data_IF_971694838555
#
_entry.id   IF_971694838555
#
_cell.length_a   1.000
_cell.length_b   1.000
_cell.length_c   1.000
_cell.angle_alpha   90.00
_cell.angle_beta   90.00
_cell.angle_gamma   90.00
#
_symmetry.space_group_name_H-M   'P 1'
#
loop_
_entity.id
_entity.type
_entity.pdbx_description
1 polymer ?
#
# COMPACT_ATOMS: atom_id res chain seq x y z
N UNK A 1 18.22 13.39 -12.58
CA UNK A 1 17.46 12.84 -12.13
C UNK A 1 16.94 13.24 -10.58
N UNK A 2 17.61 14.63 -9.88
CA UNK A 2 17.08 15.02 -8.45
C UNK A 2 16.26 15.52 -8.44
N UNK A 3 15.20 16.48 -9.27
CA UNK A 3 14.05 17.35 -9.91
C UNK A 3 12.95 16.69 -9.91
N UNK A 4 12.80 15.17 -10.18
CA UNK A 4 11.41 15.04 -9.97
C UNK A 4 11.03 14.30 -8.85
N UNK A 5 11.62 14.40 -7.94
CA UNK A 5 11.43 13.95 -6.41
C UNK A 5 10.85 15.32 -5.52
N UNK A 6 11.08 16.78 -6.32
CA UNK A 6 10.90 17.72 -5.37
C UNK A 6 9.63 18.20 -5.02
N UNK A 7 8.67 17.12 -4.19
CA UNK A 7 7.54 17.12 -3.36
C UNK A 7 7.58 18.88 -3.16
N UNK A 8 8.34 19.47 -2.72
CA UNK A 8 8.52 20.77 -1.96
C UNK A 8 7.49 21.69 -2.59
N UNK A 9 7.29 21.71 -3.85
CA UNK A 9 7.27 22.64 -4.85
C UNK A 9 5.63 22.75 -4.57
N UNK A 10 4.55 21.89 -4.50
CA UNK A 10 3.33 20.98 -4.87
C UNK A 10 2.55 22.21 -3.23
N UNK A 11 1.24 22.86 -3.59
CA UNK A 11 0.53 23.03 -2.95
C UNK A 11 0.22 21.96 -1.56
N UNK A 12 0.21 22.03 -0.09
CA UNK A 12 -0.08 21.57 1.09
C UNK A 12 -1.00 20.63 0.80
N UNK A 13 -2.40 20.84 -0.15
CA UNK A 13 -3.52 20.80 -0.02
C UNK A 13 -3.06 19.64 -1.06
N UNK A 14 -2.49 19.70 -1.97
CA UNK A 14 -2.42 18.78 -3.13
C UNK A 14 -1.30 17.36 -2.54
N UNK A 15 -0.60 17.43 -1.33
CA UNK A 15 -0.22 16.56 -0.77
C UNK A 15 -0.82 16.12 0.23
N UNK A 16 -1.61 16.41 0.83
CA UNK A 16 -2.89 15.73 1.17
C UNK A 16 -3.46 15.18 0.38
N UNK A 17 -4.04 15.54 -0.38
CA UNK A 17 -5.42 14.56 -1.05
C UNK A 17 -4.24 13.76 -1.42
N UNK A 18 -3.35 13.23 -2.25
CA UNK A 18 -2.53 12.61 -2.66
C UNK A 18 -2.12 11.68 -1.50
N UNK A 19 -1.83 11.59 -0.41
CA UNK A 19 -1.67 11.07 0.62
C UNK A 19 -2.70 10.49 1.27
N UNK A 20 -3.88 11.19 0.91
CA UNK A 20 -5.40 10.07 1.24
C UNK A 20 -5.70 9.61 0.28
N UNK A 21 -5.58 9.49 -1.10
CA UNK A 21 -5.76 8.80 -2.02
C UNK A 21 -4.65 7.04 -1.48
N UNK A 22 -3.41 7.44 -1.55
CA UNK A 22 -2.47 6.78 -1.26
C UNK A 22 -2.89 5.51 -0.30
N UNK A 23 -3.37 6.05 0.81
CA UNK A 23 -4.13 5.41 1.88
C UNK A 23 -5.21 4.67 2.11
N UNK A 24 -6.09 4.88 1.00
CA UNK A 24 -7.47 4.72 0.72
C UNK A 24 -7.11 2.99 -0.39
N UNK A 25 -5.98 3.35 -1.61
CA UNK A 25 -5.43 2.29 -1.63
C UNK A 25 -4.69 1.46 -0.83
N UNK A 26 -3.93 1.49 -0.16
CA UNK A 26 -3.61 0.57 0.70
C UNK A 26 -4.65 0.04 1.69
N UNK A 27 -5.34 0.67 2.29
CA UNK A 27 -6.70 0.17 2.94
C UNK A 27 -7.49 -1.30 2.23
N UNK A 28 -7.97 -0.91 1.09
CA UNK A 28 -8.35 -2.02 -0.24
C UNK A 28 -7.39 -2.90 -0.28
N UNK A 29 -6.20 -2.69 -0.75
CA UNK A 29 -5.07 -3.58 -0.71
C UNK A 29 -5.11 -4.37 0.43
N UNK A 30 -5.12 -3.76 1.11
CA UNK A 30 -4.67 -4.30 2.65
C UNK A 30 -6.19 -5.72 3.07
N UNK A 31 -7.15 -5.14 2.84
CA UNK A 31 -8.53 -5.99 2.73
C UNK A 31 -8.80 -6.80 1.46
N UNK A 32 -8.15 -6.95 0.83
CA UNK A 32 -7.76 -7.81 -0.11
C UNK A 32 -7.20 -8.90 0.11
N UNK A 33 -6.07 -8.57 0.83
CA UNK A 33 -4.89 -9.65 0.64
C UNK A 33 -5.81 -10.05 1.87
N UNK A 34 -6.31 -10.04 3.03
CA UNK A 34 -6.53 -10.77 3.90
C UNK A 34 -7.96 -11.36 3.56
N UNK A 35 -8.52 -11.25 2.56
CA UNK A 35 -9.62 -11.92 1.46
C UNK A 35 -9.18 -12.91 1.47
N UNK A 36 -8.12 -12.90 0.49
CA UNK A 36 -7.00 -13.88 -0.58
C UNK A 36 -6.74 -14.34 0.35
N UNK A 37 -6.29 -14.27 1.46
CA UNK A 37 -5.25 -14.95 2.50
C UNK A 37 -6.33 -15.99 3.27
N UNK A 38 -7.42 -15.66 3.80
CA UNK A 38 -8.50 -16.19 4.29
C UNK A 38 -9.17 -17.60 3.52
N UNK A 39 -9.39 -17.24 1.87
CA UNK A 39 -10.13 -18.35 0.96
C UNK A 39 -8.72 -19.01 0.94
N UNK A 40 -7.86 -18.91 0.74
CA UNK A 40 -6.53 -19.62 0.66
C UNK A 40 -6.16 -20.35 1.48
N UNK A 41 -6.19 -20.46 2.67
CA UNK A 41 -6.46 -20.72 3.90
C UNK A 41 -7.63 -22.23 4.24
N UNK A 42 -8.93 -22.30 3.95
CA UNK A 42 -9.51 -22.47 3.61
C UNK A 42 -9.41 -23.61 2.95
N UNK A 43 -8.90 -23.05 1.24
CA UNK A 43 -8.57 -23.99 0.09
C UNK A 43 -7.84 -25.18 0.88
N UNK A 44 -6.82 -24.69 1.09
CA UNK A 44 -5.68 -25.50 1.65
C UNK A 44 -6.14 -26.44 2.74
N UNK A 45 -6.48 -26.29 3.51
CA UNK A 45 -7.43 -26.81 4.84
C UNK A 45 -8.58 -28.05 3.91
N UNK A 46 -9.05 -27.98 3.10
CA UNK A 46 -9.99 -28.79 2.70
C UNK A 46 -9.46 -29.67 1.89
N UNK A 47 -8.37 -29.60 0.81
CA UNK A 47 -8.09 -30.37 -0.39
C UNK A 47 -6.62 -30.26 0.18
N UNK A 48 -5.52 -29.96 1.25
CA UNK A 48 -4.39 -30.50 1.13
C UNK A 48 -3.45 -30.10 0.52
N UNK A 49 -2.55 -30.35 0.19
CA UNK A 49 -1.67 -30.27 -0.48
C UNK A 49 -1.51 -30.61 -2.50
N UNK A 50 -2.57 -30.94 -2.50
CA UNK A 50 -3.48 -31.27 -3.98
C UNK A 50 -4.07 -29.75 -4.22
N UNK A 51 -3.89 -28.63 -3.34
CA UNK A 51 -4.44 -27.62 -3.95
C UNK A 51 -3.16 -26.62 -4.06
N UNK A 52 -2.69 -26.59 -3.93
CA UNK A 52 -1.14 -26.13 -4.47
C UNK A 52 -0.83 -26.57 -5.54
N UNK A 53 -1.34 -27.48 -6.51
CA UNK A 53 -0.37 -28.09 -7.38
C UNK A 53 -1.56 -27.41 -8.49
N UNK A 54 -3.30 -27.03 -8.32
CA UNK A 54 -4.42 -26.91 -8.97
C UNK A 54 -4.21 -25.32 -9.17
N UNK A 55 -3.90 -24.70 -8.20
CA UNK A 55 -4.19 -23.40 -8.40
C UNK A 55 -3.99 -22.06 -6.80
N UNK A 56 -3.17 -22.93 -6.38
CA UNK A 56 -2.67 -22.05 -5.17
C UNK A 56 -1.39 -21.45 -5.20
N UNK A 57 -0.68 -22.36 -6.34
CA UNK A 57 0.59 -20.64 -6.61
C UNK A 57 0.02 -19.54 -7.52
N UNK A 58 -0.84 -19.93 -8.35
CA UNK A 58 -0.93 -18.35 -8.69
C UNK A 58 -1.59 -18.01 -8.17
N UNK A 59 -2.41 -17.74 -6.88
CA UNK A 59 -2.95 -17.37 -6.47
C UNK A 59 -2.28 -16.64 -5.03
N UNK A 60 -1.26 -17.27 -4.73
CA UNK A 60 -0.06 -16.63 -3.76
C UNK A 60 1.01 -15.80 -4.62
N UNK A 61 1.02 -15.93 -5.92
CA UNK A 61 1.33 -14.58 -6.69
C UNK A 61 0.79 -13.39 -6.63
N UNK A 62 -0.61 -13.49 -6.90
CA UNK A 62 -1.63 -12.87 -6.85
C UNK A 62 -1.64 -11.67 -5.53
N UNK A 63 -1.43 -12.26 -3.93
CA UNK A 63 -1.39 -11.99 -3.02
C UNK A 63 0.05 -10.97 -3.15
N UNK A 64 1.22 -11.99 -3.64
CA UNK A 64 2.37 -11.40 -3.19
C UNK A 64 2.11 -10.05 -4.05
N UNK A 65 1.70 -9.72 -5.73
CA UNK A 65 2.01 -8.86 -6.19
C UNK A 65 0.92 -7.76 -5.60
N UNK A 66 -0.48 -8.07 -4.96
CA UNK A 66 -0.99 -6.86 -4.62
C UNK A 66 -0.25 -6.68 -2.57
N UNK A 67 0.78 -7.40 -2.35
CA UNK A 67 1.43 -6.78 -1.27
C UNK A 67 2.23 -6.02 -1.70
N UNK A 68 2.85 -6.02 -2.14
CA UNK A 68 3.93 -4.84 -3.22
C UNK A 68 3.46 -3.63 -3.87
N UNK A 69 2.47 -4.29 -4.02
CA UNK A 69 1.70 -2.76 -4.64
C UNK A 69 1.23 -2.11 -3.22
N UNK A 70 0.79 -2.74 -2.24
CA UNK A 70 -0.09 -1.66 -0.92
C UNK A 70 1.53 -1.56 -0.46
N UNK A 71 2.47 -1.95 -0.43
CA UNK A 71 3.64 -1.40 0.37
C UNK A 71 4.08 -0.40 -0.56
N UNK A 72 3.97 -0.34 -2.39
CA UNK A 72 4.43 0.99 -2.81
C UNK A 72 3.97 2.04 -2.47
N UNK A 73 2.08 1.96 -2.21
CA UNK A 73 1.62 3.06 -2.07
C UNK A 73 1.54 3.76 -0.34
N UNK A 74 1.96 2.47 0.13
CA UNK A 74 1.98 2.89 1.71
C UNK A 74 3.83 3.38 2.40
N UNK A 75 4.77 3.48 1.20
CA UNK A 75 5.74 4.01 1.31
C UNK A 75 5.67 5.45 0.74
N UNK A 76 4.66 5.67 -0.27
CA UNK A 76 4.45 7.05 -0.49
C UNK A 76 3.38 7.52 0.23
N UNK A 77 2.63 7.37 0.71
CA UNK A 77 2.16 7.83 2.08
C UNK A 77 2.77 8.14 2.91
N UNK A 78 3.94 7.52 3.49
CA UNK A 78 4.86 7.86 4.43
C UNK A 78 5.47 9.35 3.91
N UNK A 79 6.08 9.09 2.72
CA UNK A 79 6.65 10.24 1.98
C UNK A 79 6.17 11.71 2.17
N UNK A 80 4.77 11.56 1.59
CA UNK A 80 4.04 12.35 1.87
C UNK A 80 3.46 13.19 3.43
N UNK A 81 3.06 12.08 4.68
CA UNK A 81 3.17 12.60 5.64
C UNK A 81 4.33 13.43 6.23
N UNK A 82 5.46 12.65 6.48
CA UNK A 82 6.37 13.12 6.36
C UNK A 82 6.67 15.15 5.95
N UNK A 83 6.41 15.17 5.07
CA UNK A 83 6.72 16.70 4.35
C UNK A 83 5.23 17.30 4.74
N UNK A 84 4.07 16.90 5.26
CA UNK A 84 2.71 17.40 5.30
C UNK A 84 3.76 17.86 6.96
N UNK A 85 4.25 16.90 7.93
CA UNK A 85 4.46 17.17 9.37
C UNK A 85 5.43 18.16 9.43
N UNK A 86 6.25 18.42 8.57
CA UNK A 86 7.64 18.85 8.57
C UNK A 86 7.54 20.77 8.41
N UNK A 87 6.45 20.36 7.17
CA UNK A 87 5.84 21.76 6.74
C UNK A 87 4.79 22.52 8.03
N UNK A 88 4.00 21.33 8.73
CA UNK A 88 3.44 22.19 10.06
C UNK A 88 4.15 22.62 11.54
N UNK A 89 6.05 21.78 11.51
CA UNK A 89 6.68 22.39 12.52
C UNK A 89 7.03 23.33 12.01
N UNK A 90 7.24 23.60 10.67
CA UNK A 90 7.81 24.77 10.24
C UNK A 90 7.02 26.42 10.42
N UNK A 91 5.13 25.83 10.44
CA UNK A 91 4.45 27.06 10.87
C UNK A 91 4.63 27.23 12.37
N UNK A 92 4.60 25.95 13.31
CA UNK A 92 4.39 26.49 14.82
C UNK A 92 5.81 26.95 14.95
N UNK A 93 6.84 26.85 14.30
CA UNK A 93 8.33 28.00 14.93
C UNK A 93 8.18 29.21 14.44
N UNK A 94 7.22 29.63 13.85
CA UNK A 94 7.34 31.26 13.26
C UNK A 94 6.36 31.93 14.23
#
# INVERSE_FOLDING_TARGET
MKRLFDITRYPALLIFVFAGVALVVVAYASFNLLSMSMANLDFLRRHGLVAVTSGGLVQFLEILVTATVALAFFLIYKICESELVIRYRRWLQR
#
